data_IF_044847023149
#
_entry.id   IF_044847023149
#
_cell.length_a   1.000
_cell.length_b   1.000
_cell.length_c   1.000
_cell.angle_alpha   90.00
_cell.angle_beta   90.00
_cell.angle_gamma   90.00
#
_symmetry.space_group_name_H-M   'P 1'
#
loop_
_entity.id
_entity.type
_entity.pdbx_description
1 polymer ?
#
# COMPACT_ATOMS: atom_id res chain seq x y z
N UNK A 1 8.15 15.25 -11.97
CA UNK A 1 7.10 16.59 -11.96
C UNK A 1 7.46 16.75 -11.20
N UNK A 2 8.05 19.01 -11.27
CA UNK A 2 8.46 19.22 -10.07
C UNK A 2 6.54 20.12 -9.46
N UNK A 3 6.42 19.82 -8.61
CA UNK A 3 5.26 20.58 -7.79
C UNK A 3 6.31 21.57 -7.45
N UNK A 4 5.54 22.96 -7.67
CA UNK A 4 5.88 24.14 -7.11
C UNK A 4 4.17 24.63 -6.22
N UNK A 5 5.45 25.08 -5.07
CA UNK A 5 4.20 25.73 -4.14
C UNK A 5 4.56 27.01 -3.74
N UNK A 6 4.19 28.33 -4.68
CA UNK A 6 4.44 29.49 -4.02
C UNK A 6 3.81 30.09 -3.16
N UNK A 7 4.07 30.48 -2.54
CA UNK A 7 3.61 31.85 -1.10
C UNK A 7 3.52 33.12 -1.42
N UNK A 8 2.79 33.83 -1.85
CA UNK A 8 2.76 35.17 -1.43
C UNK A 8 2.12 35.63 -0.45
N UNK A 9 2.23 37.11 -0.05
CA UNK A 9 1.01 37.75 0.79
C UNK A 9 -0.36 37.55 0.81
N UNK A 10 -0.68 37.42 -0.78
CA UNK A 10 -2.03 37.18 -1.03
C UNK A 10 -2.84 36.46 -1.44
N UNK A 11 -2.27 35.52 -2.12
CA UNK A 11 -1.81 34.95 -2.89
C UNK A 11 -1.40 33.11 -2.79
N UNK A 12 -1.76 31.80 -3.01
CA UNK A 12 -1.29 30.62 -2.99
C UNK A 12 -1.35 30.23 -4.20
N UNK A 13 0.04 30.03 -4.87
CA UNK A 13 -0.09 29.56 -6.27
C UNK A 13 0.44 27.94 -5.95
N UNK A 14 -0.94 26.98 -6.28
CA UNK A 14 0.20 25.60 -6.52
C UNK A 14 -0.05 25.15 -7.90
N UNK A 15 0.89 24.53 -8.53
CA UNK A 15 1.36 24.65 -10.01
C UNK A 15 1.93 22.93 -9.48
N UNK A 16 0.86 22.37 -10.60
CA UNK A 16 1.19 20.82 -10.88
C UNK A 16 1.14 20.13 -11.93
N UNK A 17 2.38 20.28 -12.65
CA UNK A 17 2.70 20.36 -14.21
C UNK A 17 2.11 21.96 -14.99
N UNK A 18 1.35 21.58 -15.79
CA UNK A 18 0.89 22.94 -16.76
C UNK A 18 -0.63 22.85 -16.54
N UNK A 19 -1.01 22.72 -15.28
CA UNK A 19 -2.49 23.37 -14.65
C UNK A 19 -1.67 23.97 -13.32
N UNK A 20 -1.88 25.13 -13.45
CA UNK A 20 -1.89 26.06 -11.67
C UNK A 20 -2.97 26.00 -11.26
N UNK A 21 -3.62 26.29 -9.96
CA UNK A 21 -4.41 26.63 -9.25
C UNK A 21 -3.98 27.82 -8.68
N UNK A 22 -4.54 29.27 -8.80
CA UNK A 22 -4.40 30.25 -8.00
C UNK A 22 -5.24 30.36 -6.92
N UNK A 23 -5.02 30.73 -5.75
CA UNK A 23 -6.11 30.55 -4.08
C UNK A 23 -5.34 31.65 -3.98
N UNK A 24 -6.80 32.86 -4.28
CA UNK A 24 -7.11 34.48 -3.70
C UNK A 24 -7.12 34.22 -1.94
N UNK A 25 -6.05 34.23 -1.42
CA UNK A 25 -6.09 34.32 0.21
C UNK A 25 -7.11 35.39 0.54
N UNK A 26 -7.29 36.38 -0.22
CA UNK A 26 -8.54 37.06 0.34
C UNK A 26 -10.18 36.86 -0.11
N UNK A 27 -10.32 35.36 -1.41
CA UNK A 27 -11.24 34.51 -1.53
C UNK A 27 -11.96 33.86 0.05
N UNK A 28 -10.66 33.75 0.93
CA UNK A 28 -10.99 33.00 2.31
C UNK A 28 -11.07 33.30 3.53
N UNK A 29 -12.12 35.07 2.97
CA UNK A 29 -11.92 35.86 4.23
C UNK A 29 -11.13 36.41 5.14
N UNK A 30 -11.28 37.31 6.49
CA UNK A 30 -10.44 37.55 6.96
C UNK A 30 -10.80 36.52 8.20
N UNK A 31 -10.03 35.08 7.93
CA UNK A 31 -9.59 34.33 8.81
C UNK A 31 -8.47 34.68 9.54
N UNK A 32 -8.44 35.95 10.81
CA UNK A 32 -7.53 35.39 11.72
C UNK A 32 -7.04 34.43 11.82
N UNK A 33 -5.94 33.57 11.88
CA UNK A 33 -5.24 32.75 12.13
C UNK A 33 -4.85 33.34 13.87
N UNK A 34 -5.68 33.17 14.98
CA UNK A 34 -5.33 34.27 16.27
C UNK A 34 -4.94 32.83 16.77
N UNK A 35 -4.28 32.82 17.68
CA UNK A 35 -3.84 31.75 17.86
C UNK A 35 -4.44 30.33 19.07
N UNK A 36 -5.67 31.26 19.48
CA UNK A 36 -6.94 31.09 19.93
C UNK A 36 -7.37 29.79 19.20
N UNK A 37 -7.97 30.29 18.13
CA UNK A 37 -8.35 29.28 17.03
C UNK A 37 -7.25 28.30 16.33
N UNK A 38 -6.16 28.83 16.28
CA UNK A 38 -5.28 27.47 16.30
C UNK A 38 -5.00 26.52 17.18
N UNK A 39 -4.93 27.15 18.71
CA UNK A 39 -5.09 26.25 19.78
C UNK A 39 -6.32 25.56 19.46
N UNK A 40 -7.72 25.79 19.85
CA UNK A 40 -8.72 25.34 19.57
C UNK A 40 -8.58 24.11 18.01
N UNK A 41 -7.96 24.45 17.08
CA UNK A 41 -7.78 23.65 16.22
C UNK A 41 -7.34 22.04 16.39
N UNK A 42 -6.69 23.03 16.59
CA UNK A 42 -5.37 21.55 16.98
C UNK A 42 -5.54 20.12 17.28
N UNK A 43 -6.41 19.81 18.55
CA UNK A 43 -7.35 18.92 19.18
C UNK A 43 -8.19 18.06 17.70
N UNK A 44 -8.83 19.03 17.08
CA UNK A 44 -9.45 18.38 16.29
C UNK A 44 -8.81 17.88 14.81
N UNK A 45 -7.73 18.71 14.33
CA UNK A 45 -7.05 17.82 14.19
C UNK A 45 -6.58 17.18 13.94
N UNK A 46 -5.70 16.69 15.09
CA UNK A 46 -5.15 15.54 15.48
C UNK A 46 -6.34 14.17 15.49
N UNK A 47 -7.59 14.40 16.16
CA UNK A 47 -8.55 13.72 16.41
C UNK A 47 -8.53 13.11 14.74
N UNK A 48 -8.72 14.29 13.39
CA UNK A 48 -8.84 13.71 12.20
C UNK A 48 -7.72 12.90 11.52
N UNK A 49 -6.71 13.67 11.79
CA UNK A 49 -5.38 12.42 11.59
C UNK A 49 -5.57 11.09 12.08
N UNK A 50 -5.64 11.23 13.22
CA UNK A 50 -5.76 9.68 13.71
C UNK A 50 -6.75 8.38 12.87
N UNK A 51 -8.14 9.51 12.75
CA UNK A 51 -9.15 8.80 12.26
C UNK A 51 -8.72 7.97 10.80
N UNK A 52 -7.66 9.40 9.89
CA UNK A 52 -7.29 9.13 8.65
C UNK A 52 -6.75 7.69 8.99
N UNK A 53 -5.74 8.06 9.47
CA UNK A 53 -4.37 6.63 9.74
C UNK A 53 -5.10 5.09 9.89
N UNK A 54 -6.18 5.39 10.79
CA UNK A 54 -7.12 3.99 11.23
C UNK A 54 -7.57 3.71 9.93
N UNK A 55 -8.43 4.56 9.70
CA UNK A 55 -8.96 3.94 7.93
C UNK A 55 -7.97 3.65 6.84
N UNK A 56 -6.98 4.33 6.59
CA UNK A 56 -5.86 3.84 5.86
C UNK A 56 -5.54 2.53 6.13
N UNK A 57 -5.19 2.42 7.40
CA UNK A 57 -4.45 1.31 7.60
C UNK A 57 -5.62 -0.24 7.73
N UNK A 58 -6.62 0.06 7.80
CA UNK A 58 -7.67 -0.92 8.26
C UNK A 58 -8.02 -1.05 6.49
N UNK A 59 -8.23 -0.23 5.69
CA UNK A 59 -8.24 -0.46 4.12
C UNK A 59 -7.32 -1.15 3.94
N UNK A 60 -5.77 -0.46 4.11
CA UNK A 60 -4.88 -1.73 3.54
C UNK A 60 -4.32 -2.97 3.63
N UNK A 61 -5.12 -3.75 5.18
CA UNK A 61 -5.40 -4.72 5.68
C UNK A 61 -6.45 -5.85 5.00
N UNK A 62 -7.54 -5.08 4.46
CA UNK A 62 -8.39 -5.33 3.62
C UNK A 62 -7.94 -6.01 2.33
N UNK A 63 -7.27 -4.62 1.62
CA UNK A 63 -6.52 -4.93 0.37
C UNK A 63 -5.47 -6.36 0.31
N UNK A 64 -4.75 -6.06 1.39
CA UNK A 64 -3.90 -7.02 1.68
C UNK A 64 -4.53 -8.60 1.54
N UNK A 65 -5.59 -8.66 2.28
CA UNK A 65 -6.59 -10.04 2.09
C UNK A 65 -7.20 -10.30 1.29
N UNK A 66 -7.95 -9.41 0.50
CA UNK A 66 -8.21 -9.49 -0.54
C UNK A 66 -7.33 -9.96 -1.96
N UNK A 67 -5.82 -9.16 -2.04
CA UNK A 67 -5.22 -9.83 -2.93
C UNK A 67 -4.50 -11.29 -2.75
N UNK A 68 -4.30 -11.68 -1.00
CA UNK A 68 -3.82 -12.48 -0.38
C UNK A 68 -4.78 -14.13 -0.92
N UNK A 69 -6.07 -13.31 -0.97
CA UNK A 69 -6.87 -14.66 -0.96
C UNK A 69 -7.09 -14.71 -2.84
N UNK A 70 -6.94 -13.80 -3.27
CA UNK A 70 -7.09 -14.71 -4.90
C UNK A 70 -6.10 -15.04 -5.45
N UNK A 71 -4.42 -14.56 -4.74
CA UNK A 71 -3.26 -15.13 -5.24
C UNK A 71 -3.08 -17.10 -4.57
N UNK A 72 -3.84 -16.78 -3.25
CA UNK A 72 -4.11 -18.28 -2.87
C UNK A 72 -5.06 -19.04 -3.69
N UNK A 73 -6.26 -18.53 -4.57
CA UNK A 73 -6.97 -19.20 -4.99
C UNK A 73 -6.15 -20.06 -6.48
N UNK A 74 -5.27 -19.06 -7.33
CA UNK A 74 -4.80 -19.56 -8.20
C UNK A 74 -3.41 -20.16 -7.86
N UNK A 75 -2.70 -20.33 -6.84
CA UNK A 75 -1.34 -21.32 -6.59
C UNK A 75 -2.75 -22.33 -6.46
N UNK A 76 -3.92 -22.47 -5.32
CA UNK A 76 -4.77 -24.06 -5.24
C UNK A 76 -5.02 -24.33 -6.65
N UNK A 77 -5.37 -23.87 -7.56
CA UNK A 77 -5.76 -24.32 -9.15
C UNK A 77 -4.56 -24.41 -9.78
N UNK A 78 -3.39 -24.30 -9.45
CA UNK A 78 -2.15 -24.34 -10.39
C UNK A 78 -0.93 -25.40 -10.11
N UNK A 79 -1.66 -25.80 -8.46
CA UNK A 79 -0.72 -26.63 -8.01
C UNK A 79 -1.48 -27.97 -7.55
N UNK A 80 -1.33 -29.26 -8.03
CA UNK A 80 -1.80 -30.50 -8.10
C UNK A 80 -1.08 -31.52 -7.71
N UNK A 81 -0.85 -32.46 -6.67
CA UNK A 81 -0.16 -33.21 -6.23
C UNK A 81 0.22 -34.40 -7.57
N UNK A 82 0.70 -35.13 -8.17
CA UNK A 82 0.55 -36.47 -9.00
C UNK A 82 -0.29 -37.13 -8.45
N UNK A 83 -0.71 -37.53 -7.72
CA UNK A 83 -1.91 -38.11 -6.77
C UNK A 83 -2.80 -37.31 -6.96
N UNK A 84 -2.96 -35.93 -7.44
CA UNK A 84 -4.43 -35.35 -7.59
C UNK A 84 -4.94 -34.82 -6.45
N UNK A 85 -3.98 -34.55 -5.17
CA UNK A 85 -4.32 -34.12 -4.15
C UNK A 85 -4.50 -32.59 -4.28
N UNK A 86 -5.39 -31.82 -3.90
CA UNK A 86 -5.04 -30.07 -4.18
C UNK A 86 -4.86 -29.44 -2.68
N UNK A 87 -4.69 -28.87 -2.51
CA UNK A 87 -4.28 -27.59 -1.41
C UNK A 87 -5.23 -27.41 -0.80
N UNK A 88 -5.45 -27.23 0.33
CA UNK A 88 -5.85 -26.74 1.08
C UNK A 88 -6.47 -25.17 1.12
N UNK A 89 -7.78 -24.24 1.33
CA UNK A 89 -8.14 -23.06 1.06
C UNK A 89 -7.44 -22.41 1.96
N UNK A 90 -7.03 -22.74 3.46
CA UNK A 90 -6.58 -22.32 4.48
C UNK A 90 -5.28 -22.27 4.10
N UNK A 91 -4.71 -23.63 3.76
CA UNK A 91 -3.45 -23.08 3.16
C UNK A 91 -2.85 -22.89 2.06
N UNK A 92 -3.17 -22.43 1.52
CA UNK A 92 -3.13 -21.44 -0.05
C UNK A 92 -3.07 -20.31 0.59
N UNK A 93 -4.44 -20.06 1.37
CA UNK A 93 -4.04 -18.36 1.93
C UNK A 93 -2.91 -18.12 2.89
N UNK A 94 -2.67 -19.14 3.76
CA UNK A 94 -1.47 -18.59 4.11
C UNK A 94 -0.77 -18.22 3.70
N UNK A 95 -0.23 -19.52 2.91
CA UNK A 95 1.01 -19.22 1.95
C UNK A 95 1.09 -17.83 0.97
N UNK A 96 0.08 -17.40 0.66
CA UNK A 96 -0.11 -16.20 -0.31
C UNK A 96 -0.03 -14.80 1.21
N UNK A 97 -0.15 -14.88 2.06
CA UNK A 97 -0.26 -14.02 3.00
C UNK A 97 1.53 -13.74 3.24
N UNK A 98 2.06 -15.32 3.16
CA UNK A 98 3.74 -14.74 3.84
C UNK A 98 4.27 -14.10 2.27
N UNK A 99 3.84 -14.48 1.27
CA UNK A 99 4.88 -14.38 0.31
C UNK A 99 4.09 -13.15 -0.21
N UNK A 100 2.92 -12.07 0.05
CA UNK A 100 2.66 -10.81 -0.19
C UNK A 100 3.40 -9.76 0.77
N UNK A 101 3.50 -10.69 1.89
CA UNK A 101 4.32 -9.63 3.36
C UNK A 101 6.17 -9.64 2.66
N UNK A 102 6.55 -10.62 1.80
CA UNK A 102 7.73 -10.23 1.07
C UNK A 102 7.88 -9.51 0.11
N UNK A 103 6.48 -9.07 -0.35
CA UNK A 103 6.38 -7.95 -1.44
C UNK A 103 5.96 -6.65 -0.45
N UNK A 104 5.79 -6.52 0.41
CA UNK A 104 5.83 -5.49 1.21
C UNK A 104 6.54 -4.83 1.29
N UNK A 105 7.80 -5.73 1.97
CA UNK A 105 8.97 -5.56 2.36
C UNK A 105 9.78 -5.00 1.26
N UNK A 106 9.88 -5.97 0.36
CA UNK A 106 10.67 -5.17 -1.45
C UNK A 106 9.85 -3.82 -1.60
N UNK A 107 8.58 -3.20 -1.38
CA UNK A 107 8.46 -1.95 -1.87
C UNK A 107 9.19 -1.28 -0.98
N UNK A 108 8.76 -1.50 0.34
CA UNK A 108 8.95 -0.70 1.39
C UNK A 108 10.62 -0.06 1.38
N UNK A 109 11.44 -1.56 1.14
CA UNK A 109 12.82 -0.90 0.88
C UNK A 109 12.88 -0.07 -0.25
N UNK A 110 12.22 0.03 -1.59
CA UNK A 110 12.65 0.66 -2.42
C UNK A 110 12.64 1.92 -1.91
N UNK A 111 11.11 2.43 -1.49
CA UNK A 111 10.60 3.56 -0.84
C UNK A 111 11.58 4.31 -0.29
N UNK A 112 12.03 3.43 0.69
CA UNK A 112 12.94 4.26 2.21
C UNK A 112 14.35 4.64 0.95
N UNK A 113 14.86 3.78 0.46
CA UNK A 113 15.75 3.76 -0.55
C UNK A 113 15.70 5.55 -1.52
N UNK A 114 14.31 6.08 -1.47
CA UNK A 114 14.40 7.13 -2.67
C UNK A 114 13.55 6.07 -4.05
N UNK A 115 13.35 5.24 -4.31
CA UNK A 115 13.07 4.43 -5.31
C UNK A 115 14.29 4.70 -6.44
N UNK A 116 15.41 3.98 -5.76
CA UNK A 116 16.43 3.50 -6.71
C UNK A 116 15.89 2.76 -8.09
N UNK A 117 14.80 2.20 -7.88
CA UNK A 117 14.21 1.46 -8.84
C UNK A 117 13.21 1.47 -9.18
N UNK A 118 12.84 1.69 -10.78
CA UNK A 118 11.25 2.19 -10.82
C UNK A 118 10.18 1.53 -10.52
N UNK A 119 8.91 1.44 -9.94
CA UNK A 119 7.87 1.26 -9.09
C UNK A 119 7.70 -0.40 -10.34
N UNK A 120 7.42 -0.12 -11.31
CA UNK A 120 7.23 -1.40 -12.50
C UNK A 120 8.04 -2.30 -12.60
N UNK A 121 9.66 -2.18 -12.18
CA UNK A 121 10.21 -3.08 -12.10
C UNK A 121 10.37 -3.93 -10.91
N UNK A 122 10.48 -3.00 -9.85
CA UNK A 122 9.86 -3.83 -8.55
C UNK A 122 8.87 -4.57 -8.20
N UNK A 123 7.80 -4.33 -9.00
CA UNK A 123 6.19 -4.71 -8.77
C UNK A 123 6.57 -6.19 -9.60
N UNK A 124 7.35 -6.00 -11.19
CA UNK A 124 7.69 -7.35 -11.91
C UNK A 124 8.54 -8.52 -10.98
N UNK A 125 9.61 -8.18 -10.35
CA UNK A 125 10.62 -8.66 -9.40
C UNK A 125 9.97 -9.34 -8.78
N UNK A 126 9.18 -8.43 -7.60
CA UNK A 126 8.36 -8.78 -6.66
C UNK A 126 7.29 -9.99 -6.75
N UNK A 127 6.32 -9.82 -8.05
CA UNK A 127 5.59 -10.83 -8.58
C UNK A 127 6.51 -12.25 -8.69
N UNK A 128 7.12 -12.14 -9.39
CA UNK A 128 8.21 -13.24 -9.55
C UNK A 128 8.69 -14.04 -8.53
N UNK A 129 9.64 -13.44 -7.65
CA UNK A 129 9.86 -13.75 -6.06
C UNK A 129 8.28 -14.65 -5.64
N UNK A 130 7.27 -13.36 -5.47
CA UNK A 130 6.03 -14.28 -4.74
C UNK A 130 5.79 -15.99 -5.50
N UNK A 131 5.65 -15.30 -6.74
CA UNK A 131 5.46 -16.73 -7.45
C UNK A 131 6.33 -18.03 -7.26
N UNK A 132 7.49 -17.51 -7.58
CA UNK A 132 8.76 -19.01 -6.67
C UNK A 132 8.29 -19.44 -5.52
N UNK A 133 8.22 -18.06 -4.74
CA UNK A 133 8.08 -18.97 -2.79
C UNK A 133 6.53 -19.83 -2.66
N UNK A 134 5.17 -19.09 -3.18
CA UNK A 134 4.03 -19.93 -3.99
C UNK A 134 4.36 -20.94 -3.90
N UNK A 135 5.12 -21.25 -5.47
CA UNK A 135 5.13 -22.52 -5.71
C UNK A 135 6.28 -23.64 -4.95
N UNK A 136 6.79 -23.18 -4.57
CA UNK A 136 7.61 -23.95 -3.52
C UNK A 136 7.43 -24.37 -2.33
N UNK A 137 6.42 -23.64 -1.27
CA UNK A 137 5.77 -23.46 -0.56
C UNK A 137 4.41 -24.73 -0.43
N UNK A 138 3.86 -24.09 -1.96
CA UNK A 138 3.01 -25.17 -2.40
C UNK A 138 3.13 -26.69 -2.60
N UNK A 139 4.00 -26.91 -2.83
CA UNK A 139 4.40 -28.29 -3.45
C UNK A 139 4.98 -28.50 -1.99
N UNK A 140 6.19 -28.46 -0.83
CA UNK A 140 6.38 -28.76 0.56
C UNK A 140 5.30 -29.22 1.21
N UNK A 141 3.51 -28.56 1.09
CA UNK A 141 2.68 -28.98 1.94
C UNK A 141 2.25 -29.99 1.04
N UNK A 142 2.16 -30.40 -0.30
CA UNK A 142 1.77 -31.57 -0.77
C UNK A 142 2.41 -32.86 -0.92
N UNK A 143 4.21 -32.30 -0.76
CA UNK A 143 4.94 -33.72 0.18
C UNK A 143 3.99 -34.80 1.04
N UNK A 144 3.96 -36.08 1.08
CA UNK A 144 3.76 -37.05 1.82
C UNK A 144 4.79 -36.60 3.02
N UNK A 145 4.28 -36.75 4.47
CA UNK A 145 5.15 -36.73 5.48
C UNK A 145 5.89 -38.66 5.22
N UNK A 146 7.46 -38.69 5.04
CA UNK A 146 8.35 -39.38 4.96
C UNK A 146 8.32 -39.79 6.57
N UNK A 147 7.49 -40.30 6.95
CA UNK A 147 7.39 -40.91 8.86
C UNK A 147 8.66 -42.06 8.39
#
# INVERSE_FOLDING_TARGET
YQEEILVSRTNILIRAGERGSDLQLSSLGDMYLDNQVLTAAIPVLTVMLVFYFVIMFVSKIVQYAVVSLVYGLICRVGMRSPEGKIISIGDSFWIAVYAMTLFAVIASVNSSLGYPVSSFWVSVISIVIVMIYMFKAGVSVLKPETS
#
